data_IF_732111912942
#
_entry.id   IF_732111912942
#
_cell.length_a   1.000
_cell.length_b   1.000
_cell.length_c   1.000
_cell.angle_alpha   90.00
_cell.angle_beta   90.00
_cell.angle_gamma   90.00
#
_symmetry.space_group_name_H-M   'P 1'
#
loop_
_entity.id
_entity.type
_entity.pdbx_description
1 polymer ?
#
# COMPACT_ATOMS: atom_id res chain seq x y z
N UNK A 1 -17.56 1.36 -6.91
CA UNK A 1 -17.89 2.01 -4.92
C UNK A 1 -16.87 0.70 -4.23
N UNK A 2 -16.11 1.53 -3.52
CA UNK A 2 -14.73 0.61 -2.60
C UNK A 2 -15.67 -0.37 -1.70
N UNK A 3 -15.89 -1.14 -1.91
CA UNK A 3 -16.51 -2.16 -0.82
C UNK A 3 -15.26 -2.93 -0.06
N UNK A 4 -15.52 -2.96 1.04
CA UNK A 4 -15.50 -3.99 1.95
C UNK A 4 -14.79 -5.50 1.16
N UNK A 5 -15.67 -5.83 0.71
CA UNK A 5 -15.18 -7.49 -0.08
C UNK A 5 -14.29 -7.24 -1.34
N UNK A 6 -14.34 -5.69 -1.78
CA UNK A 6 -13.29 -5.39 -2.88
C UNK A 6 -11.63 -5.04 -2.47
N UNK A 7 -11.72 -5.04 -1.05
CA UNK A 7 -10.81 -4.69 -0.71
C UNK A 7 -9.99 -6.27 -0.26
N UNK A 8 -10.80 -6.71 0.57
CA UNK A 8 -10.37 -8.32 0.52
C UNK A 8 -10.06 -8.94 0.09
N UNK A 9 -10.46 -8.43 -1.24
CA UNK A 9 -10.08 -9.66 -2.87
C UNK A 9 -8.80 -9.38 -3.26
N UNK A 10 -8.25 -8.27 -3.05
CA UNK A 10 -7.11 -7.50 -3.38
C UNK A 10 -5.99 -7.29 -2.33
N UNK A 11 -6.18 -7.52 -0.91
CA UNK A 11 -5.43 -7.56 0.12
C UNK A 11 -4.08 -7.94 0.19
N UNK A 12 -4.20 -9.25 -0.22
CA UNK A 12 -2.98 -10.40 -0.70
C UNK A 12 -1.97 -9.78 -1.47
N UNK A 13 -2.61 -8.84 -2.49
CA UNK A 13 -1.30 -8.14 -3.32
C UNK A 13 -0.99 -6.89 -2.82
N UNK A 14 -1.59 -6.19 -2.25
CA UNK A 14 -1.11 -5.54 -1.43
C UNK A 14 -0.16 -5.43 -0.21
N UNK A 15 -0.68 -6.53 0.43
CA UNK A 15 0.85 -7.27 1.00
C UNK A 15 1.95 -7.86 0.92
N UNK A 16 1.98 -8.36 -0.57
CA UNK A 16 3.18 -8.54 -1.37
C UNK A 16 3.61 -7.26 -1.78
N UNK A 17 3.26 -6.58 -2.20
CA UNK A 17 3.61 -4.69 -2.49
C UNK A 17 4.25 -3.87 -1.32
N UNK A 18 3.50 -3.91 0.15
CA UNK A 18 4.03 -3.43 0.99
C UNK A 18 5.75 -3.88 1.45
N UNK A 19 5.68 -5.25 1.00
CA UNK A 19 7.05 -6.45 1.62
C UNK A 19 8.01 -6.12 0.37
N UNK A 20 7.54 -6.28 -0.47
CA UNK A 20 8.24 -5.43 -1.68
C UNK A 20 8.94 -4.17 -1.35
N UNK A 21 8.19 -3.41 -1.32
CA UNK A 21 8.57 -1.84 -1.19
C UNK A 21 10.05 -1.85 -0.03
N UNK A 22 11.23 -0.95 -0.12
CA UNK A 22 12.46 -1.22 0.54
C UNK A 22 12.82 -2.62 1.00
N UNK A 23 12.51 -3.56 0.66
CA UNK A 23 13.21 -4.87 0.34
C UNK A 23 14.40 -4.65 -0.65
N UNK A 24 15.27 -5.85 -0.13
CA UNK A 24 16.84 -5.95 -0.64
C UNK A 24 16.62 -5.73 -2.36
N UNK A 25 15.36 -7.26 -3.08
CA UNK A 25 15.20 -6.67 -4.18
C UNK A 25 14.79 -5.62 -4.54
N UNK A 26 13.96 -4.90 -4.20
CA UNK A 26 13.32 -3.48 -4.52
C UNK A 26 14.45 -1.97 -4.60
N UNK A 27 15.26 -2.35 -3.35
CA UNK A 27 16.46 -1.28 -3.76
C UNK A 27 17.82 -1.86 -4.61
N UNK A 28 17.93 -3.15 -5.30
CA UNK A 28 18.49 -3.83 -5.89
C UNK A 28 18.19 -3.22 -7.04
N UNK A 29 16.70 -3.06 -7.75
CA UNK A 29 15.97 -3.04 -9.10
C UNK A 29 16.30 -1.87 -8.67
N UNK A 30 15.87 -0.82 -7.92
CA UNK A 30 15.41 0.71 -7.94
C UNK A 30 17.33 1.34 -8.51
N UNK A 31 17.98 1.18 -7.75
CA UNK A 31 19.53 1.31 -8.25
C UNK A 31 19.49 1.00 -9.61
N UNK A 32 19.47 -0.09 -10.32
CA UNK A 32 19.74 -0.37 -11.62
C UNK A 32 18.67 0.92 -12.55
N UNK A 33 17.78 0.62 -12.08
CA UNK A 33 16.78 1.64 -12.72
C UNK A 33 17.51 3.14 -13.39
N UNK A 34 17.72 3.68 -11.62
CA UNK A 34 18.45 5.05 -11.77
C UNK A 34 19.52 4.91 -12.78
N UNK A 35 20.26 4.28 -12.46
CA UNK A 35 21.47 4.30 -13.10
C UNK A 35 21.61 4.12 -14.58
N UNK A 36 19.88 3.77 -15.16
CA UNK A 36 19.91 3.38 -16.84
C UNK A 36 18.79 4.08 -16.77
N UNK A 37 17.73 4.97 -16.23
CA UNK A 37 17.02 6.00 -17.03
C UNK A 37 15.63 5.30 -17.01
N UNK A 38 15.52 4.09 -16.71
CA UNK A 38 14.23 3.15 -17.14
C UNK A 38 13.05 3.28 -16.23
N UNK A 39 12.28 3.91 -15.57
CA UNK A 39 11.25 4.40 -14.74
C UNK A 39 9.89 4.72 -15.64
N UNK A 40 9.20 3.64 -15.04
CA UNK A 40 8.06 3.54 -15.46
C UNK A 40 6.59 3.56 -14.71
N UNK A 41 7.46 1.82 -13.76
CA UNK A 41 6.64 1.35 -12.60
C UNK A 41 7.43 1.03 -11.47
N UNK A 42 8.68 1.49 -11.09
CA UNK A 42 9.52 1.98 -9.68
C UNK A 42 9.49 3.41 -9.57
N UNK A 43 8.80 4.16 -9.39
CA UNK A 43 8.71 5.57 -9.05
C UNK A 43 8.43 5.71 -7.47
N UNK A 44 9.28 5.86 -6.85
CA UNK A 44 9.47 5.68 -5.49
C UNK A 44 8.17 6.21 -4.64
N UNK A 45 8.09 7.26 -4.92
CA UNK A 45 6.75 8.01 -4.75
C UNK A 45 5.31 7.03 -4.52
N UNK A 46 4.96 5.90 -5.96
CA UNK A 46 4.02 5.22 -5.82
C UNK A 46 3.50 4.40 -5.09
N UNK A 47 4.67 3.69 -4.53
CA UNK A 47 4.28 2.62 -3.52
C UNK A 47 4.67 3.29 -2.01
N UNK A 48 5.51 4.33 -1.84
CA UNK A 48 5.03 5.44 -0.96
C UNK A 48 3.60 6.02 -0.45
N UNK A 49 2.98 6.18 -1.52
CA UNK A 49 2.15 6.86 -1.63
C UNK A 49 0.74 5.82 -1.35
N UNK A 50 1.00 4.91 -1.69
CA UNK A 50 0.01 3.57 -1.64
C UNK A 50 0.27 2.93 -0.30
N UNK A 51 0.99 3.21 0.61
CA UNK A 51 0.79 2.36 1.81
C UNK A 51 0.35 3.83 2.55
N UNK A 52 0.78 4.86 2.66
CA UNK A 52 0.30 6.32 3.49
C UNK A 52 -1.03 5.84 3.31
N UNK A 53 -1.80 5.92 1.61
CA UNK A 53 -3.47 5.84 2.01
C UNK A 53 -3.77 5.10 2.45
N UNK A 54 -2.92 3.49 2.72
CA UNK A 54 -3.86 2.36 3.25
C UNK A 54 -3.78 2.79 4.77
N UNK A 55 -2.66 3.36 5.36
CA UNK A 55 -2.68 3.44 6.59
C UNK A 55 -3.67 4.55 6.51
N UNK A 56 -4.08 5.22 6.04
CA UNK A 56 -5.52 6.25 6.47
C UNK A 56 -6.46 5.65 6.60
N UNK A 57 -6.74 4.69 5.21
CA UNK A 57 -7.72 4.14 5.29
C UNK A 57 -8.32 3.48 6.37
N UNK A 58 -6.97 2.60 7.45
CA UNK A 58 -7.21 1.92 8.37
C UNK A 58 -7.51 2.56 9.37
N UNK A 59 -7.02 3.70 9.60
CA UNK A 59 -7.36 4.43 10.80
C UNK A 59 -8.56 4.78 10.56
N UNK A 60 -9.44 5.61 9.23
CA UNK A 60 -10.65 5.48 9.35
C UNK A 60 -11.64 4.32 9.75
N UNK A 61 -11.45 3.22 9.33
CA UNK A 61 -12.20 2.47 9.40
C UNK A 61 -12.11 1.79 11.10
N UNK A 62 -10.85 2.17 11.57
CA UNK A 62 -10.51 1.54 13.25
C UNK A 62 -11.56 2.55 13.90
N UNK A 63 -11.69 3.79 13.77
CA UNK A 63 -12.28 4.84 13.71
C UNK A 63 -14.16 4.96 14.05
N UNK A 64 -14.36 4.14 13.05
CA UNK A 64 -15.44 3.98 12.33
C UNK A 64 -15.92 2.82 13.21
N UNK A 65 -15.54 1.40 13.26
CA UNK A 65 -15.66 0.41 13.91
C UNK A 65 -16.19 0.57 15.62
N UNK A 66 -14.91 1.41 16.16
CA UNK A 66 -15.21 1.58 17.55
C UNK A 66 -16.26 3.25 17.64
N UNK A 67 -16.86 3.70 16.96
CA UNK A 67 -18.23 4.47 16.88
C UNK A 67 -19.08 3.30 17.01
N UNK A 68 -18.92 2.81 15.99
CA UNK A 68 -20.31 1.64 16.11
C UNK A 68 -20.29 0.87 16.67
N UNK A 69 -19.44 0.10 17.78
CA UNK A 69 -19.23 -0.49 19.03
C UNK A 69 -19.96 0.25 20.06
N UNK A 70 -20.12 1.50 20.47
CA UNK A 70 -20.40 2.32 21.28
C UNK A 70 -21.86 2.33 20.93
N UNK A 71 -22.37 2.34 19.86
CA UNK A 71 -23.79 2.30 19.41
C UNK A 71 -24.55 1.05 19.68
N UNK A 72 -23.66 -0.39 19.91
CA UNK A 72 -24.31 -1.30 20.45
C UNK A 72 -24.45 -1.49 21.92
#
# INVERSE_FOLDING_TARGET
MKSIEGLQAVYEDYRELRTFYDSDEWQSLYKETTENNRLDVLDENQLFDLIGQHNDCLGDLLELSATMYKEI
#
